data_IF_838834329546
#
_entry.id   IF_838834329546
#
_cell.length_a   1.000
_cell.length_b   1.000
_cell.length_c   1.000
_cell.angle_alpha   90.00
_cell.angle_beta   90.00
_cell.angle_gamma   90.00
#
_symmetry.space_group_name_H-M   'P 1'
#
loop_
_entity.id
_entity.type
_entity.pdbx_description
1 polymer ?
#
# COMPACT_ATOMS: atom_id res chain seq x y z
N UNK A 1 22.16 -49.75 15.74
CA UNK A 1 22.55 -48.81 17.54
C UNK A 1 22.79 -47.24 17.04
N UNK A 2 23.11 -47.46 16.31
CA UNK A 2 22.99 -45.37 16.39
C UNK A 2 22.13 -44.99 15.50
N UNK A 3 21.49 -45.67 14.68
CA UNK A 3 20.66 -45.06 13.60
C UNK A 3 19.16 -45.15 14.67
N UNK A 4 19.02 -46.16 14.87
CA UNK A 4 17.66 -46.48 16.35
C UNK A 4 17.43 -45.31 16.97
N UNK A 5 19.40 -45.45 18.13
CA UNK A 5 18.92 -44.17 18.87
C UNK A 5 18.61 -42.38 18.31
N UNK A 6 18.70 -42.06 17.11
CA UNK A 6 18.63 -41.13 16.50
C UNK A 6 17.11 -41.09 16.34
N UNK A 7 16.46 -42.14 15.80
CA UNK A 7 15.13 -42.26 15.05
C UNK A 7 13.73 -42.11 16.84
N UNK A 8 14.58 -42.45 17.92
CA UNK A 8 13.73 -42.17 18.98
C UNK A 8 13.79 -40.82 19.75
N UNK A 9 14.88 -40.70 19.55
CA UNK A 9 15.33 -39.03 20.05
C UNK A 9 14.33 -37.91 19.18
N UNK A 10 14.63 -38.09 17.98
CA UNK A 10 13.44 -37.57 16.82
C UNK A 10 11.69 -37.80 17.20
N UNK A 11 11.63 -38.84 17.55
CA UNK A 11 10.15 -38.87 17.96
C UNK A 11 9.45 -38.35 18.79
N UNK A 12 10.58 -38.70 20.26
CA UNK A 12 10.41 -37.89 21.28
C UNK A 12 10.25 -36.44 21.46
N UNK A 13 11.04 -35.98 20.52
CA UNK A 13 11.11 -34.14 20.38
C UNK A 13 9.85 -33.26 19.30
N UNK A 14 9.47 -34.46 18.67
CA UNK A 14 8.15 -34.32 17.58
C UNK A 14 6.85 -33.98 18.56
N UNK A 15 7.08 -35.04 19.56
CA UNK A 15 5.81 -35.04 20.43
C UNK A 15 6.10 -34.02 21.63
N UNK A 16 7.16 -33.82 21.95
CA UNK A 16 7.04 -32.39 22.65
C UNK A 16 7.02 -31.44 22.52
N UNK A 17 7.16 -31.10 20.99
CA UNK A 17 6.83 -30.24 20.19
C UNK A 17 5.16 -29.62 19.87
N UNK A 18 4.81 -31.10 19.42
CA UNK A 18 3.14 -31.17 19.08
C UNK A 18 2.39 -30.78 21.14
N UNK A 19 2.65 -31.16 21.76
CA UNK A 19 2.45 -30.75 23.07
C UNK A 19 2.53 -29.66 23.40
N UNK A 20 3.46 -29.06 23.34
CA UNK A 20 3.64 -27.31 23.31
C UNK A 20 3.08 -26.51 22.33
N UNK A 21 2.78 -26.88 21.18
CA UNK A 21 2.07 -26.34 20.36
C UNK A 21 0.38 -26.21 20.64
N UNK A 22 -0.09 -27.62 20.97
CA UNK A 22 -1.29 -27.54 21.69
C UNK A 22 -1.72 -26.67 23.01
N UNK A 23 -0.69 -26.80 23.90
CA UNK A 23 -0.61 -26.01 25.00
C UNK A 23 -0.99 -24.63 24.56
N UNK A 24 -0.04 -23.98 23.47
CA UNK A 24 -0.26 -22.67 23.25
C UNK A 24 -1.33 -22.54 22.28
N UNK A 25 -2.04 -23.56 21.62
CA UNK A 25 -3.17 -23.09 20.99
C UNK A 25 -4.59 -23.13 21.66
N UNK A 26 -4.42 -23.59 23.19
CA UNK A 26 -5.42 -23.57 24.29
C UNK A 26 -5.41 -22.28 24.94
N UNK A 27 -4.09 -21.38 25.34
CA UNK A 27 -3.81 -20.68 25.54
C UNK A 27 -4.19 -19.25 24.68
N UNK A 28 -3.05 -19.25 23.76
CA UNK A 28 -3.47 -17.81 22.83
C UNK A 28 -4.52 -18.50 21.77
N UNK A 29 -5.27 -19.35 21.76
CA UNK A 29 -5.95 -19.44 20.41
C UNK A 29 -5.39 -20.74 19.02
N UNK A 30 -6.35 -20.78 18.55
CA UNK A 30 -6.07 -21.59 17.10
C UNK A 30 -4.97 -20.70 16.27
N UNK A 31 -3.75 -20.65 15.77
CA UNK A 31 -3.06 -20.01 14.85
C UNK A 31 -1.90 -18.92 15.86
N UNK A 32 -2.11 -19.29 16.63
CA UNK A 32 -0.86 -18.47 17.27
C UNK A 32 0.66 -18.73 17.15
N UNK A 33 0.75 -20.43 16.90
CA UNK A 33 2.09 -20.57 16.46
C UNK A 33 1.87 -21.76 14.91
N UNK A 34 2.40 -21.46 13.74
CA UNK A 34 2.23 -22.25 12.55
C UNK A 34 3.58 -22.38 11.87
N UNK A 35 3.79 -24.06 11.74
CA UNK A 35 5.06 -24.26 10.94
C UNK A 35 4.65 -23.32 9.32
N UNK A 36 6.05 -22.82 8.64
CA UNK A 36 6.02 -22.13 7.84
C UNK A 36 6.38 -22.49 6.48
N UNK A 37 6.13 -23.94 6.41
CA UNK A 37 5.81 -24.91 5.11
C UNK A 37 4.32 -25.27 4.93
N UNK A 38 3.70 -25.42 5.88
CA UNK A 38 2.05 -25.60 5.53
C UNK A 38 1.44 -24.40 5.17
N UNK A 39 0.39 -24.93 4.13
CA UNK A 39 0.15 -24.32 2.97
C UNK A 39 -0.70 -23.00 2.89
N UNK A 40 -1.09 -22.92 4.44
CA UNK A 40 -1.20 -21.44 4.81
C UNK A 40 -0.55 -20.15 5.31
N UNK A 41 0.58 -20.95 5.32
CA UNK A 41 2.06 -19.65 5.39
C UNK A 41 2.10 -18.80 4.31
N UNK A 42 1.97 -19.83 2.92
CA UNK A 42 2.19 -18.58 1.69
C UNK A 42 1.16 -18.08 1.26
N UNK A 43 0.32 -17.54 1.97
CA UNK A 43 -0.92 -16.66 1.66
C UNK A 43 -0.01 -15.04 0.91
N UNK A 44 -0.35 -15.15 -0.17
CA UNK A 44 -0.06 -13.82 -1.08
C UNK A 44 -0.38 -12.53 -0.21
N UNK A 45 0.74 -11.58 0.06
CA UNK A 45 0.08 -10.41 0.89
C UNK A 45 -0.57 -9.94 -0.09
N UNK A 46 -2.28 -9.21 -0.07
CA UNK A 46 -3.06 -8.20 -0.41
C UNK A 46 -2.52 -7.42 -0.97
N UNK A 47 -2.52 -6.50 -2.04
CA UNK A 47 -2.14 -5.33 -2.10
C UNK A 47 -2.81 -4.43 -2.86
N UNK A 48 -2.94 -3.01 -2.79
CA UNK A 48 -3.53 -1.91 -3.43
C UNK A 48 -2.20 -1.48 -5.12
N UNK A 49 -2.85 -1.31 -6.28
CA UNK A 49 -1.98 -1.18 -7.01
C UNK A 49 -1.82 0.35 -7.01
N UNK A 50 -0.27 0.69 -7.33
CA UNK A 50 -0.03 2.49 -7.74
C UNK A 50 -0.34 3.15 -8.56
N UNK A 51 -1.23 2.41 -9.59
CA UNK A 51 -2.07 3.11 -10.67
C UNK A 51 -0.39 2.85 -11.99
N UNK A 52 0.58 2.62 -11.63
CA UNK A 52 2.11 2.91 -12.19
C UNK A 52 2.15 1.14 -12.49
N UNK A 53 2.20 0.46 -14.01
CA UNK A 53 2.42 -1.00 -13.97
C UNK A 53 3.91 -1.36 -13.68
N UNK A 54 4.70 -0.21 -14.49
CA UNK A 54 6.17 -0.63 -14.01
C UNK A 54 6.87 0.06 -12.90
N UNK A 55 5.93 0.05 -11.64
CA UNK A 55 5.96 0.40 -10.34
C UNK A 55 5.61 -0.88 -9.47
N UNK A 56 4.62 -1.32 -9.89
CA UNK A 56 3.51 -2.27 -9.41
C UNK A 56 5.00 -3.54 -9.60
N UNK A 57 5.25 -3.63 -10.77
CA UNK A 57 6.25 -4.30 -11.37
C UNK A 57 7.57 -4.26 -10.34
N UNK A 58 8.18 -3.60 -9.89
CA UNK A 58 9.22 -2.95 -9.37
C UNK A 58 9.24 -3.44 -7.77
N UNK A 59 7.85 -3.46 -7.31
CA UNK A 59 7.25 -3.30 -6.26
C UNK A 59 7.91 -5.38 -5.76
N UNK A 60 7.60 -6.19 -7.45
CA UNK A 60 8.08 -7.63 -6.88
C UNK A 60 6.63 -8.30 -6.43
N UNK A 61 5.09 -7.57 -5.79
CA UNK A 61 4.87 -7.91 -4.89
C UNK A 61 3.26 -7.54 -5.78
N UNK A 62 3.41 -6.19 -6.80
CA UNK A 62 2.04 -6.05 -7.84
C UNK A 62 1.33 -4.70 -7.13
N UNK A 63 1.96 -4.35 -6.02
CA UNK A 63 1.42 -3.05 -5.48
C UNK A 63 2.01 -3.01 -4.23
N UNK A 64 1.34 -1.58 -3.30
CA UNK A 64 1.10 -1.49 -2.14
C UNK A 64 0.32 -2.42 -1.30
N UNK A 65 1.34 -2.96 -0.11
CA UNK A 65 0.96 -4.19 0.45
C UNK A 65 -0.06 -3.45 1.66
N UNK A 66 -0.96 -4.52 1.94
CA UNK A 66 -2.09 -4.29 3.02
C UNK A 66 -1.81 -4.70 4.10
N UNK A 67 -1.97 -4.03 5.44
CA UNK A 67 -1.32 -4.58 6.54
C UNK A 67 -0.24 -4.43 6.93
N UNK A 68 0.56 -3.36 6.53
CA UNK A 68 1.75 -2.82 6.28
C UNK A 68 2.19 -1.66 6.14
N UNK A 69 2.65 -1.06 6.98
CA UNK A 69 3.37 -0.07 7.29
C UNK A 69 4.04 0.57 5.84
N UNK A 70 4.22 1.70 4.91
CA UNK A 70 4.91 2.00 3.52
C UNK A 70 5.60 3.58 4.19
N UNK A 71 6.62 4.08 3.95
CA UNK A 71 7.26 5.67 3.85
C UNK A 71 7.45 5.57 2.36
N UNK A 72 6.83 6.82 1.76
CA UNK A 72 7.02 7.47 0.58
C UNK A 72 7.77 8.70 0.92
N UNK A 73 8.76 9.26 0.30
CA UNK A 73 9.76 10.22 0.62
C UNK A 73 10.55 10.51 -0.55
N UNK A 74 11.34 12.00 -0.70
CA UNK A 74 11.93 12.41 -1.53
C UNK A 74 11.58 14.00 -1.42
N UNK A 75 12.31 14.52 -2.41
CA UNK A 75 12.21 16.04 -2.60
C UNK A 75 10.75 16.59 -2.55
N UNK A 76 11.09 17.92 -2.45
CA UNK A 76 9.55 19.12 -3.06
C UNK A 76 9.33 18.76 -4.46
N UNK A 77 7.94 18.64 -4.93
CA UNK A 77 7.18 18.64 -5.89
C UNK A 77 7.93 17.54 -6.83
N UNK A 78 8.16 16.45 -6.15
CA UNK A 78 8.81 15.25 -6.78
C UNK A 78 7.03 14.20 -7.10
N UNK A 79 6.05 14.32 -6.79
CA UNK A 79 5.02 13.65 -7.03
C UNK A 79 4.26 12.51 -6.03
N UNK A 80 4.97 13.07 -3.97
CA UNK A 80 4.68 11.87 -3.40
C UNK A 80 3.12 11.87 -3.06
N UNK A 81 2.51 13.11 -2.61
CA UNK A 81 1.25 13.53 -2.52
C UNK A 81 0.41 12.33 -4.20
N UNK A 82 0.53 13.15 -4.79
CA UNK A 82 -0.02 12.43 -6.16
C UNK A 82 0.48 10.88 -6.46
N UNK A 83 1.28 10.26 -5.76
CA UNK A 83 1.39 8.66 -5.65
C UNK A 83 0.63 8.26 -4.86
N UNK A 84 0.26 8.59 -3.46
CA UNK A 84 -0.37 8.41 -2.50
C UNK A 84 -2.10 8.43 -3.12
N UNK A 85 -2.15 9.49 -3.33
CA UNK A 85 -3.56 9.76 -4.22
C UNK A 85 -3.77 8.67 -5.00
N UNK A 86 -3.01 8.41 -6.02
CA UNK A 86 -3.44 6.94 -6.90
C UNK A 86 -3.90 6.20 -6.28
N UNK A 87 -2.91 5.83 -4.78
CA UNK A 87 -2.88 4.46 -4.27
C UNK A 87 -4.97 4.81 -3.77
N UNK A 88 -4.94 5.53 -3.21
CA UNK A 88 -6.46 6.04 -2.67
C UNK A 88 -7.64 5.64 -3.80
N UNK A 89 -7.42 6.10 -5.11
CA UNK A 89 -8.16 6.01 -5.94
C UNK A 89 -8.35 4.32 -6.33
N UNK A 90 -6.98 3.68 -6.37
CA UNK A 90 -7.22 2.25 -7.05
C UNK A 90 -7.37 1.58 -5.46
N UNK A 91 -7.42 1.96 -3.99
CA UNK A 91 -8.13 0.77 -3.19
C UNK A 91 -9.83 1.28 -3.29
N UNK A 92 -10.28 2.24 -3.49
CA UNK A 92 -11.89 2.61 -3.99
C UNK A 92 -12.16 1.85 -4.99
N UNK A 93 -11.48 2.00 -6.41
CA UNK A 93 -11.75 1.10 -7.51
C UNK A 93 -11.92 -0.21 -7.09
N UNK A 94 -10.87 -0.57 -5.92
CA UNK A 94 -11.22 -2.54 -5.85
C UNK A 94 -12.36 -2.53 -4.50
N UNK A 95 -13.46 -1.34 -4.50
CA UNK A 95 -14.48 -1.06 -3.56
C UNK A 95 -14.06 -1.19 -1.80
N UNK A 96 -12.56 -0.55 -1.66
CA UNK A 96 -12.29 -0.09 -0.77
C UNK A 96 -12.60 1.21 0.09
N UNK A 97 -12.27 1.29 1.68
CA UNK A 97 -12.87 2.69 2.32
C UNK A 97 -11.27 3.51 2.20
N UNK A 98 -11.05 4.77 2.32
CA UNK A 98 -9.72 5.33 2.53
C UNK A 98 -9.82 6.55 3.09
N UNK A 99 -8.96 6.96 3.88
CA UNK A 99 -8.47 8.20 4.86
C UNK A 99 -7.70 8.92 4.59
N UNK A 100 -7.47 10.08 4.46
CA UNK A 100 -6.12 10.87 4.22
C UNK A 100 -6.43 11.91 5.23
N UNK A 101 -5.39 12.53 6.19
CA UNK A 101 -4.62 13.09 7.06
C UNK A 101 -3.84 14.07 6.64
N UNK A 102 -4.45 15.01 6.49
CA UNK A 102 -4.20 16.07 5.72
C UNK A 102 -3.13 17.12 6.77
N UNK A 103 -2.23 16.64 7.10
CA UNK A 103 -0.85 17.55 8.27
C UNK A 103 -0.69 18.43 7.73
N UNK A 104 -0.32 19.04 6.18
CA UNK A 104 0.01 19.83 5.68
C UNK A 104 -1.21 21.12 5.20
N UNK A 105 -2.42 20.55 5.38
CA UNK A 105 -3.60 21.24 5.06
C UNK A 105 -3.67 21.67 3.14
N UNK A 106 -3.14 21.10 2.53
CA UNK A 106 -2.84 21.21 1.38
C UNK A 106 -3.52 19.85 -0.08
N UNK A 107 -4.28 19.32 0.44
CA UNK A 107 -4.95 18.71 -0.28
C UNK A 107 -6.19 19.44 -1.01
N UNK A 108 -6.18 19.28 -2.74
CA UNK A 108 -6.67 19.68 -3.52
C UNK A 108 -8.23 18.97 -4.11
N UNK A 109 -9.53 18.80 -3.64
CA UNK A 109 -10.09 18.11 -4.06
C UNK A 109 -10.65 17.82 -5.38
N UNK A 110 -9.90 19.03 -6.30
CA UNK A 110 -10.24 18.84 -7.59
C UNK A 110 -9.53 18.02 -8.23
N UNK A 111 -7.94 18.71 -7.95
CA UNK A 111 -6.92 17.50 -8.19
C UNK A 111 -7.01 15.73 -7.60
N UNK A 112 -7.72 15.79 -6.93
CA UNK A 112 -7.55 14.08 -6.17
C UNK A 112 -8.82 13.55 -7.35
N UNK A 113 -9.51 14.16 -7.54
CA UNK A 113 -11.15 13.95 -8.32
C UNK A 113 -10.27 13.49 -9.73
N UNK A 114 -9.52 14.75 -9.90
CA UNK A 114 -9.03 14.35 -11.61
C UNK A 114 -8.14 13.07 -11.68
N UNK A 115 -8.02 12.57 -10.57
CA UNK A 115 -7.14 11.36 -10.19
C UNK A 115 -8.02 9.78 -10.68
N UNK A 116 -9.26 9.95 -10.06
CA UNK A 116 -10.25 9.59 -10.43
C UNK A 116 -10.67 8.77 -8.65
N UNK A 117 -10.21 9.82 -7.43
CA UNK A 117 -10.72 9.63 -6.25
C UNK A 117 -12.21 9.90 -6.06
N UNK A 118 -12.73 9.00 -5.65
CA UNK A 118 -14.03 9.46 -5.25
C UNK A 118 -14.24 9.68 -3.99
N UNK A 119 -14.40 12.08 -4.08
CA UNK A 119 -14.05 12.52 -3.05
C UNK A 119 -15.20 12.65 -1.84
N UNK A 120 -16.38 11.90 -2.18
CA UNK A 120 -17.71 11.94 -1.94
C UNK A 120 -17.50 10.93 -0.54
N UNK A 121 -16.89 9.94 -0.81
CA UNK A 121 -16.41 8.91 -0.02
C UNK A 121 -15.75 9.08 0.57
N UNK A 122 -14.09 9.85 0.41
CA UNK A 122 -13.14 10.03 1.31
C UNK A 122 -13.23 10.38 2.52
N UNK A 123 -12.44 9.99 3.77
CA UNK A 123 -12.30 9.94 4.92
C UNK A 123 -11.37 11.51 4.87
N UNK A 124 -11.29 12.48 5.36
CA UNK A 124 -10.42 13.63 5.67
C UNK A 124 -10.02 14.54 7.20
N UNK A 125 -9.08 14.32 7.46
CA UNK A 125 -8.63 14.76 8.41
C UNK A 125 -7.85 15.62 8.59
N UNK A 126 -7.74 16.94 9.18
CA UNK A 126 -7.30 18.47 8.82
C UNK A 126 -6.97 18.16 10.73
N UNK A 127 -5.92 17.07 10.94
CA UNK A 127 -5.43 17.99 12.97
C UNK A 127 -4.71 19.01 13.31
N UNK A 128 -4.72 19.75 13.94
CA UNK A 128 -4.06 20.92 14.68
C UNK A 128 -2.48 20.83 14.93
N UNK A 129 -2.29 19.55 15.39
CA UNK A 129 -0.87 18.45 15.70
C UNK A 129 -0.45 17.20 15.60
N UNK A 130 0.40 16.52 15.88
CA UNK A 130 1.13 14.85 15.56
C UNK A 130 0.49 13.86 16.51
N UNK A 131 0.18 14.63 17.51
CA UNK A 131 -0.16 13.36 18.55
C UNK A 131 -1.79 13.18 17.91
N UNK A 132 -2.70 14.05 17.76
CA UNK A 132 -4.29 14.13 17.40
C UNK A 132 -4.37 13.18 16.05
N UNK A 133 -2.80 13.77 14.81
CA UNK A 133 -2.98 12.91 13.61
C UNK A 133 -2.87 11.55 14.11
N UNK A 134 -2.12 11.22 14.84
CA UNK A 134 -1.94 9.88 15.35
C UNK A 134 -2.80 9.01 15.81
N UNK A 135 -3.67 9.53 16.56
CA UNK A 135 -4.61 9.08 17.22
C UNK A 135 -5.87 8.84 16.75
N UNK A 136 -6.23 9.65 15.64
CA UNK A 136 -7.27 10.03 14.63
C UNK A 136 -6.36 8.45 13.20
N UNK A 137 -5.67 8.59 13.21
CA UNK A 137 -5.07 6.74 12.73
C UNK A 137 -5.50 6.46 13.68
N UNK A 138 -5.09 5.76 14.56
CA UNK A 138 -5.20 4.44 15.32
C UNK A 138 -6.68 4.68 15.35
N UNK A 139 -7.28 5.13 15.85
CA UNK A 139 -8.72 5.04 16.17
C UNK A 139 -9.71 4.46 14.57
N UNK A 140 -9.05 4.81 13.05
CA UNK A 140 -9.30 4.59 12.23
C UNK A 140 -8.50 3.01 11.99
N UNK A 141 -7.65 2.82 11.88
CA UNK A 141 -7.13 1.54 11.90
C UNK A 141 -7.63 0.10 12.66
N UNK A 142 -8.08 0.72 13.73
CA UNK A 142 -8.52 -0.25 14.99
C UNK A 142 -9.89 -0.61 14.43
N UNK A 143 -11.18 -0.37 13.94
CA UNK A 143 -12.46 -0.01 13.18
C UNK A 143 -12.33 -1.41 12.56
N UNK A 144 -11.29 -1.57 11.30
CA UNK A 144 -10.73 -2.37 10.81
C UNK A 144 -11.38 -2.21 9.40
N UNK A 145 -12.34 -1.03 9.18
CA UNK A 145 -13.19 -0.84 7.93
C UNK A 145 -12.71 0.24 7.00
N UNK A 146 -10.95 0.44 7.49
CA UNK A 146 -10.27 1.63 5.90
C UNK A 146 -9.43 0.61 5.70
N UNK A 147 -8.70 0.39 4.37
CA UNK A 147 -8.46 -0.37 3.88
C UNK A 147 -6.59 0.43 3.65
N UNK A 148 -7.11 1.74 2.97
CA UNK A 148 -5.99 2.37 2.97
C UNK A 148 -6.24 3.89 3.85
N UNK A 149 -4.72 4.23 4.33
CA UNK A 149 -4.67 5.98 4.94
C UNK A 149 -3.49 6.26 4.60
N UNK A 150 -3.95 7.52 4.60
CA UNK A 150 -2.59 8.40 4.15
C UNK A 150 -2.21 9.61 5.12
N UNK A 151 -1.04 9.81 5.63
CA UNK A 151 -0.43 10.32 6.39
C UNK A 151 0.50 11.85 5.68
N UNK A 152 0.19 12.61 5.17
CA UNK A 152 0.56 13.92 4.61
C UNK A 152 1.10 14.96 5.39
N UNK A 153 2.28 15.30 6.05
CA UNK A 153 3.32 14.53 5.94
C UNK A 153 4.16 14.19 7.12
N UNK A 154 5.17 13.54 7.48
CA UNK A 154 5.42 13.38 8.49
C UNK A 154 5.58 14.32 8.92
N UNK A 155 6.52 15.37 8.01
CA UNK A 155 7.55 16.74 8.79
C UNK A 155 6.39 18.12 9.12
N UNK A 156 5.12 17.58 8.97
CA UNK A 156 3.93 18.41 9.67
C UNK A 156 3.35 17.95 10.68
N UNK A 157 4.10 17.08 11.11
CA UNK A 157 3.24 16.26 12.73
C UNK A 157 4.17 17.00 13.57
N UNK A 158 3.60 18.16 14.07
CA UNK A 158 4.29 19.17 15.02
C UNK A 158 3.85 18.76 16.59
N UNK A 159 4.90 18.16 17.10
CA UNK A 159 4.05 18.03 18.59
C UNK A 159 3.59 19.03 19.37
N UNK A 160 2.21 18.52 20.22
CA UNK A 160 1.43 19.11 21.02
C UNK A 160 2.37 20.35 21.92
N UNK A 161 3.01 19.86 22.97
CA UNK A 161 4.15 20.69 23.49
C UNK A 161 5.01 21.51 22.81
N UNK A 162 5.33 21.55 21.32
CA UNK A 162 6.34 22.30 20.83
C UNK A 162 5.37 23.91 20.05
N UNK A 163 3.91 23.35 20.02
CA UNK A 163 3.14 24.16 19.85
C UNK A 163 2.81 25.01 21.16
N UNK A 164 2.76 24.57 21.86
CA UNK A 164 2.07 25.39 23.46
C UNK A 164 3.89 26.00 24.14
N UNK A 165 5.01 25.62 23.49
CA UNK A 165 6.34 26.03 23.77
C UNK A 165 6.22 27.85 23.45
N UNK A 166 7.44 28.58 23.66
CA UNK A 166 7.79 29.45 23.41
C UNK A 166 8.69 29.69 22.34
N UNK A 167 8.63 31.01 21.32
CA UNK A 167 9.31 30.78 20.09
C UNK A 167 10.73 30.96 20.40
N UNK A 168 11.55 29.81 20.03
CA UNK A 168 12.98 29.27 20.44
C UNK A 168 13.39 28.35 21.52
N UNK A 169 12.14 28.04 22.35
CA UNK A 169 12.50 26.80 22.90
C UNK A 169 13.01 25.40 22.30
N UNK A 170 13.98 24.74 22.72
CA UNK A 170 14.84 23.55 22.70
C UNK A 170 14.26 22.45 22.50
N UNK A 171 13.13 22.06 21.60
CA UNK A 171 12.02 20.75 21.31
C UNK A 171 13.02 20.10 20.79
N UNK A 172 14.16 19.26 21.18
CA UNK A 172 14.90 18.44 20.33
C UNK A 172 14.34 17.14 20.52
N UNK A 173 14.08 16.36 19.53
CA UNK A 173 13.81 15.01 19.38
C UNK A 173 12.35 14.68 19.66
N UNK A 174 11.46 15.92 20.18
CA UNK A 174 10.00 15.42 20.39
C UNK A 174 9.48 14.64 19.59
N UNK A 175 9.42 14.70 18.31
CA UNK A 175 8.46 14.45 16.64
C UNK A 175 9.33 13.01 16.88
N UNK A 176 10.56 12.49 16.86
CA UNK A 176 11.22 11.04 17.44
C UNK A 176 10.34 10.16 18.22
N UNK A 177 10.17 11.01 19.05
CA UNK A 177 9.48 10.28 20.15
C UNK A 177 8.63 9.88 20.05
N UNK A 178 7.70 10.77 19.60
CA UNK A 178 6.03 10.60 18.98
C UNK A 178 6.00 9.58 17.93
N UNK A 179 6.70 9.72 17.02
CA UNK A 179 6.75 8.46 16.14
C UNK A 179 7.39 7.32 16.60
N UNK A 180 8.13 7.11 17.28
CA UNK A 180 8.62 5.88 17.83
C UNK A 180 7.60 5.27 18.95
N UNK A 181 6.66 6.09 19.78
CA UNK A 181 5.39 5.62 20.37
C UNK A 181 4.49 5.25 19.32
N UNK A 182 3.80 6.03 18.87
CA UNK A 182 2.96 6.04 17.71
C UNK A 182 3.03 4.59 16.83
N UNK A 183 3.88 4.49 16.45
CA UNK A 183 4.53 3.36 15.36
C UNK A 183 4.87 1.68 15.66
N UNK A 184 5.42 1.87 17.22
CA UNK A 184 4.99 0.84 18.29
C UNK A 184 3.95 -0.11 18.46
N UNK A 185 2.46 0.97 18.60
CA UNK A 185 1.43 1.16 18.50
C UNK A 185 0.64 0.22 17.58
N UNK A 186 0.73 1.15 16.88
CA UNK A 186 -0.07 1.13 15.42
C UNK A 186 1.09 -0.21 14.17
N UNK A 187 1.72 -0.60 14.29
CA UNK A 187 2.54 -1.77 13.33
C UNK A 187 1.45 -3.19 13.62
N UNK A 188 1.47 -3.26 14.80
CA UNK A 188 0.64 -4.15 15.11
C UNK A 188 -1.00 -4.39 15.01
N UNK A 189 -1.55 -3.47 14.85
CA UNK A 189 -2.95 -2.88 14.62
C UNK A 189 -3.30 -3.07 12.95
N UNK A 190 -2.96 -2.59 12.22
CA UNK A 190 -2.53 -2.22 10.84
C UNK A 190 -1.89 -3.27 9.98
N UNK A 191 -1.24 -4.69 11.20
CA UNK A 191 -1.34 -5.81 10.84
C UNK A 191 -2.43 -6.63 10.38
N UNK A 192 -2.91 -6.59 11.57
CA UNK A 192 -4.78 -7.10 11.88
C UNK A 192 -5.70 -6.61 11.17
N UNK A 193 -6.05 -5.40 11.02
CA UNK A 193 -6.55 -4.45 10.16
C UNK A 193 -6.54 -4.78 8.66
N UNK A 194 -5.50 -5.47 8.33
CA UNK A 194 -4.76 -5.60 6.43
C UNK A 194 -5.02 -3.88 5.83
N UNK A 195 -5.11 -2.81 6.76
CA UNK A 195 -4.99 -1.46 6.32
C UNK A 195 -3.33 -1.33 5.73
N UNK A 196 -3.78 -0.94 4.37
CA UNK A 196 -2.58 -0.07 4.01
C UNK A 196 -1.97 0.96 4.97
N UNK A 197 -1.07 1.55 5.67
CA UNK A 197 -0.87 2.74 5.73
C UNK A 197 0.47 3.15 5.14
N UNK A 198 0.03 4.41 4.59
CA UNK A 198 1.18 5.29 3.95
C UNK A 198 1.51 6.51 4.98
N UNK A 199 2.60 6.84 5.22
CA UNK A 199 3.26 7.93 5.25
C UNK A 199 4.07 8.95 4.36
N UNK A 200 3.76 10.26 3.88
CA UNK A 200 4.44 10.84 3.29
C UNK A 200 5.72 11.28 3.60
N UNK A 201 7.12 11.63 3.30
CA UNK A 201 8.07 12.62 4.13
C UNK A 201 8.72 13.19 3.26
N UNK A 202 9.43 14.28 3.83
CA UNK A 202 10.40 15.06 3.08
C UNK A 202 11.83 14.53 3.46
N UNK A 203 12.59 15.15 2.56
CA UNK A 203 13.98 15.02 2.97
C UNK A 203 14.40 15.99 3.65
N UNK A 204 15.48 15.89 4.44
CA UNK A 204 15.76 16.90 5.24
C UNK A 204 17.92 16.55 4.99
N UNK A 205 18.65 17.92 4.61
CA UNK A 205 20.08 17.57 5.12
C UNK A 205 20.48 17.73 6.39
N UNK A 206 21.97 16.80 6.92
CA UNK A 206 22.06 17.04 8.09
C UNK A 206 23.98 17.98 7.79
N UNK A 207 23.22 18.86 8.65
CA UNK A 207 24.65 19.54 8.84
C UNK A 207 25.77 19.14 9.00
N UNK A 208 26.96 19.42 8.41
CA UNK A 208 28.56 18.76 9.01
C UNK A 208 28.59 17.64 8.82
N UNK A 209 28.04 16.32 7.73
CA UNK A 209 27.95 14.95 7.32
C UNK A 209 29.23 15.20 6.46
N UNK A 210 30.24 14.43 6.20
CA UNK A 210 31.43 14.58 5.01
C UNK A 210 31.34 13.08 5.01
N UNK A 211 30.97 11.94 5.23
CA UNK A 211 30.80 10.89 4.73
C UNK A 211 29.25 10.19 4.67
N UNK A 212 29.19 9.65 3.36
CA UNK A 212 27.52 8.92 3.18
C UNK A 212 26.77 9.77 2.66
N UNK A 213 25.61 9.40 2.48
CA UNK A 213 24.50 9.99 2.28
C UNK A 213 24.03 11.32 2.91
N UNK A 214 24.47 12.74 2.84
CA UNK A 214 23.48 13.89 3.85
C UNK A 214 22.40 13.60 4.32
N UNK A 215 21.41 13.64 3.11
CA UNK A 215 19.95 13.01 3.78
C UNK A 215 19.36 12.38 4.18
N UNK A 216 18.17 12.72 4.50
CA UNK A 216 17.57 11.84 5.88
C UNK A 216 16.28 12.40 5.94
N UNK A 217 15.41 11.39 6.33
CA UNK A 217 13.94 11.74 6.42
C UNK A 217 13.59 12.48 7.58
N UNK A 218 12.59 13.19 7.96
CA UNK A 218 11.60 13.97 9.17
C UNK A 218 11.56 12.67 10.44
N UNK A 219 11.16 13.00 10.92
CA UNK A 219 10.19 11.62 12.44
C UNK A 219 11.31 10.79 13.07
N UNK A 220 12.80 11.22 12.66
CA UNK A 220 13.58 10.13 13.81
C UNK A 220 13.61 8.93 12.60
N UNK A 221 14.68 7.89 13.41
CA UNK A 221 14.83 6.73 13.16
C UNK A 221 13.80 5.36 13.26
N UNK A 222 12.83 5.70 13.91
CA UNK A 222 11.64 4.61 14.25
C UNK A 222 10.85 4.67 12.60
N UNK A 223 10.35 5.25 11.84
CA UNK A 223 9.61 4.84 10.87
C UNK A 223 10.58 3.92 9.68
N UNK A 224 12.09 3.97 9.88
CA UNK A 224 12.92 3.60 8.95
C UNK A 224 12.86 1.90 9.06
N UNK A 225 12.84 2.00 10.46
CA UNK A 225 12.61 0.71 11.42
C UNK A 225 11.29 -0.05 10.82
N UNK A 226 9.98 0.36 11.23
CA UNK A 226 8.97 -0.20 11.25
C UNK A 226 8.05 -0.21 9.51
N UNK A 227 8.47 0.69 8.85
CA UNK A 227 8.11 0.77 7.61
C UNK A 227 8.56 -0.63 7.29
N UNK A 228 7.53 -1.41 6.32
CA UNK A 228 8.08 -2.80 5.24
C UNK A 228 8.54 -2.72 4.41
N UNK A 229 8.02 -1.46 3.82
CA UNK A 229 8.20 -0.70 1.80
C UNK A 229 8.56 0.83 2.61
N UNK A 230 9.64 1.11 1.73
CA UNK A 230 10.19 2.62 1.73
C UNK A 230 10.36 2.60 0.59
N UNK A 231 10.08 3.62 -0.47
CA UNK A 231 10.25 4.42 -1.60
C UNK A 231 10.68 5.69 -1.77
N UNK A 232 11.75 5.57 -2.39
CA UNK A 232 12.38 7.27 -3.04
C UNK A 232 11.95 7.55 -4.29
N UNK A 233 11.45 8.73 -4.64
CA UNK A 233 10.53 9.49 -5.77
C UNK A 233 11.56 10.70 -5.81
N UNK A 234 12.24 10.40 -6.96
CA UNK A 234 13.03 11.95 -7.75
C UNK A 234 12.42 12.05 -8.85
N UNK A 235 12.57 13.55 -9.60
CA UNK A 235 12.09 14.10 -10.79
C UNK A 235 14.00 13.83 -11.58
N UNK A 236 13.65 13.16 -12.31
CA UNK A 236 14.76 13.39 -13.44
C UNK A 236 14.59 14.39 -14.86
N UNK A 237 12.99 14.69 -15.36
CA UNK A 237 13.17 15.32 -16.20
C UNK A 237 11.60 16.03 -16.12
N UNK A 238 11.54 16.85 -16.25
CA UNK A 238 10.89 17.75 -17.02
C UNK A 238 10.17 17.89 -18.44
N UNK A 239 8.60 17.16 -18.60
CA UNK A 239 8.13 17.04 -19.86
C UNK A 239 7.25 18.49 -20.34
N UNK A 240 7.76 18.28 -21.23
CA UNK A 240 7.24 20.12 -22.15
C UNK A 240 6.56 19.28 -23.34
N UNK A 241 5.86 20.29 -23.68
CA UNK A 241 4.71 20.48 -25.16
C UNK A 241 4.96 21.62 -26.00
N UNK A 242 5.82 21.95 -26.87
CA UNK A 242 6.22 23.26 -27.40
C UNK A 242 7.03 23.43 -26.11
N UNK A 243 6.67 24.66 -25.30
CA UNK A 243 7.42 25.84 -24.59
C UNK A 243 6.84 24.98 -23.19
N UNK A 244 5.51 25.06 -22.84
CA UNK A 244 4.47 24.48 -21.93
C UNK A 244 5.18 23.33 -21.40
N UNK A 245 5.24 23.34 -20.19
CA UNK A 245 5.68 22.20 -19.16
C UNK A 245 4.35 21.72 -18.83
N UNK A 246 4.38 20.68 -19.11
CA UNK A 246 2.85 19.63 -18.65
C UNK A 246 3.41 18.63 -17.60
N UNK A 247 4.29 18.25 -17.32
CA UNK A 247 4.48 17.52 -16.42
C UNK A 247 5.87 16.82 -16.32
N UNK A 248 6.20 16.06 -15.35
CA UNK A 248 7.87 15.54 -14.87
C UNK A 248 7.68 13.91 -15.10
N UNK A 249 8.77 13.58 -15.45
CA UNK A 249 9.27 12.28 -15.24
C UNK A 249 9.86 12.00 -14.05
N UNK A 250 9.53 11.09 -13.53
CA UNK A 250 10.21 10.90 -11.82
C UNK A 250 10.56 9.41 -12.13
N UNK A 251 11.86 8.95 -11.12
CA UNK A 251 12.66 7.73 -10.58
C UNK A 251 11.96 7.45 -9.83
N UNK A 252 11.32 5.99 -9.70
CA UNK A 252 11.24 5.33 -8.10
C UNK A 252 12.50 4.40 -7.65
N UNK A 253 12.67 4.77 -6.56
CA UNK A 253 13.75 3.93 -5.68
C UNK A 253 12.88 2.96 -4.75
N UNK A 254 12.94 1.99 -4.41
CA UNK A 254 12.43 0.53 -3.60
C UNK A 254 13.91 0.44 -2.74
N UNK A 255 14.28 1.19 -1.56
CA UNK A 255 15.16 1.76 -0.73
C UNK A 255 14.92 0.51 0.25
N UNK A 256 14.04 -0.13 0.50
CA UNK A 256 13.30 -1.14 1.90
C UNK A 256 12.44 -2.20 1.02
N UNK A 257 12.43 -3.32 1.23
CA UNK A 257 11.06 -3.89 0.75
C UNK A 257 11.24 -5.77 1.36
N UNK A 258 10.07 -5.76 2.41
CA UNK A 258 10.31 -6.49 3.41
C UNK A 258 9.51 -8.24 2.53
N UNK A 259 8.92 -8.12 1.70
CA UNK A 259 8.30 -8.71 1.04
C UNK A 259 8.78 -8.98 -0.29
N UNK A 260 9.61 -8.37 -0.84
CA UNK A 260 10.33 -9.18 -2.34
C UNK A 260 11.88 -8.46 -2.54
N UNK A 261 12.81 -8.39 -3.13
CA UNK A 261 14.01 -8.31 -3.39
C UNK A 261 13.75 -6.92 -3.32
N UNK A 262 14.83 -5.74 -2.61
CA UNK A 262 15.14 -4.30 -2.72
C UNK A 262 15.67 -3.59 -4.04
N UNK A 263 15.65 -2.60 -3.74
CA UNK A 263 16.84 -1.66 -4.98
C UNK A 263 16.60 -1.87 -6.24
N UNK A 264 15.06 -2.61 -6.47
CA UNK A 264 14.09 -2.38 -7.85
C UNK A 264 14.44 -0.53 -8.05
N UNK A 265 14.05 -0.33 -9.37
CA UNK A 265 14.16 1.23 -9.93
C UNK A 265 12.75 1.17 -10.98
N UNK A 266 11.72 1.95 -10.71
CA UNK A 266 10.67 2.02 -11.91
C UNK A 266 10.91 4.00 -12.14
N UNK A 267 10.29 4.29 -13.61
CA UNK A 267 10.28 5.20 -14.06
C UNK A 267 8.72 5.67 -14.50
N UNK A 268 8.56 6.23 -14.60
CA UNK A 268 6.59 6.90 -15.21
C UNK A 268 6.51 8.56 -15.23
N UNK A 269 5.52 9.01 -15.68
CA UNK A 269 5.68 10.24 -16.12
C UNK A 269 4.27 10.65 -15.01
N UNK A 270 4.19 11.99 -14.64
CA UNK A 270 3.14 12.59 -14.36
C UNK A 270 3.05 13.62 -14.80
N UNK A 271 1.53 14.08 -15.17
CA UNK A 271 1.03 14.78 -16.14
C UNK A 271 0.60 15.72 -15.34
N UNK A 272 0.52 17.21 -15.07
CA UNK A 272 0.19 18.35 -14.25
C UNK A 272 -1.36 18.05 -14.12
N UNK A 273 -1.78 18.10 -13.71
CA UNK A 273 -3.55 18.22 -13.69
C UNK A 273 -4.54 16.37 -13.54
N UNK A 274 -3.23 15.58 -14.27
CA UNK A 274 -4.01 14.10 -14.62
C UNK A 274 -3.46 13.11 -13.73
N UNK A 275 -2.35 13.35 -13.10
CA UNK A 275 -1.75 12.70 -12.02
C UNK A 275 -0.98 11.09 -13.12
N UNK A 276 -0.30 10.37 -12.36
CA UNK A 276 0.48 9.12 -13.00
C UNK A 276 -0.20 8.94 -14.36
N UNK A 277 0.55 9.16 -15.85
CA UNK A 277 0.69 9.32 -16.97
C UNK A 277 0.34 7.31 -17.34
N UNK A 278 -0.76 6.93 -17.06
CA UNK A 278 -1.34 5.33 -17.21
C UNK A 278 -0.84 4.78 -19.05
N UNK A 279 -1.11 5.86 -20.03
CA UNK A 279 -1.07 5.42 -21.20
C UNK A 279 0.64 5.19 -21.48
N UNK A 280 0.96 5.94 -20.93
CA UNK A 280 2.97 6.26 -21.27
C UNK A 280 3.60 5.09 -20.51
N UNK A 281 3.12 4.72 -19.28
CA UNK A 281 3.48 3.78 -18.71
C UNK A 281 3.11 2.37 -19.52
N UNK A 282 1.93 2.34 -19.95
CA UNK A 282 1.35 1.07 -20.96
C UNK A 282 2.59 0.82 -22.21
N UNK A 283 2.84 1.97 -22.35
CA UNK A 283 4.04 2.48 -23.92
C UNK A 283 4.90 1.17 -23.42
N UNK A 284 5.47 2.26 -22.47
CA UNK A 284 7.12 1.95 -21.70
C UNK A 284 7.23 0.51 -21.49
N UNK A 285 5.87 -0.14 -20.89
CA UNK A 285 6.13 -1.79 -20.18
C UNK A 285 5.91 -2.34 -21.53
N UNK A 286 4.52 -1.93 -22.28
CA UNK A 286 4.80 -2.95 -23.49
C UNK A 286 5.91 -3.25 -24.51
N UNK A 287 6.89 -2.06 -24.81
CA UNK A 287 8.21 -2.63 -25.62
C UNK A 287 8.55 -3.58 -24.44
N UNK A 288 8.73 -2.86 -23.13
CA UNK A 288 10.08 -3.43 -22.44
C UNK A 288 9.31 -5.37 -22.31
N UNK A 289 8.21 -5.61 -22.64
CA UNK A 289 7.53 -6.87 -22.07
C UNK A 289 7.20 -7.48 -23.68
N UNK A 290 7.88 -6.35 -24.98
CA UNK A 290 8.11 -7.36 -25.89
C UNK A 290 6.78 -7.44 -27.17
N UNK A 291 5.40 -6.95 -26.39
CA UNK A 291 3.91 -7.05 -26.74
C UNK A 291 4.22 -5.75 -27.78
N UNK A 292 4.97 -4.74 -27.93
CA UNK A 292 4.67 -3.32 -28.68
C UNK A 292 6.51 -3.42 -28.82
N UNK A 293 6.03 -3.82 -30.55
CA UNK A 293 7.52 -3.71 -31.25
C UNK A 293 7.85 -2.03 -32.11
N UNK A 294 9.12 -1.88 -31.12
CA UNK A 294 9.42 -0.51 -31.85
C UNK A 294 10.93 -0.52 -32.78
N UNK A 295 10.28 -0.09 -33.74
CA UNK A 295 11.22 0.28 -34.96
C UNK A 295 11.56 1.42 -35.27
N UNK A 296 12.45 2.15 -35.06
CA UNK A 296 13.01 3.55 -35.28
C UNK A 296 12.02 4.13 -34.22
N UNK A 297 10.88 5.09 -35.22
CA UNK A 297 9.59 5.94 -34.64
C UNK A 297 8.86 5.08 -34.71
N UNK A 298 8.18 3.99 -35.36
CA UNK A 298 7.29 3.64 -35.24
C UNK A 298 6.73 2.33 -33.96
N UNK A 299 5.97 2.16 -33.61
CA UNK A 299 5.24 1.75 -32.56
C UNK A 299 4.35 0.67 -33.71
N UNK A 300 4.18 -0.38 -33.05
CA UNK A 300 3.29 -1.84 -33.72
C UNK A 300 2.98 -2.55 -32.41
N UNK A 301 1.50 -3.05 -32.29
CA UNK A 301 1.25 -4.23 -31.95
C UNK A 301 0.42 -5.03 -32.38
N UNK A 302 0.77 -6.17 -32.15
CA UNK A 302 0.01 -7.72 -32.71
C UNK A 302 0.16 -7.03 -34.51
N UNK A 303 1.22 -6.67 -34.81
CA UNK A 303 1.58 -6.71 -36.31
C UNK A 303 1.19 -5.45 -37.04
N UNK A 304 -0.01 -4.33 -36.40
CA UNK A 304 -0.50 -3.13 -36.34
C UNK A 304 0.41 -2.04 -36.10
N UNK A 305 0.19 -1.36 -36.71
CA UNK A 305 1.09 0.33 -36.74
C UNK A 305 0.17 0.77 -35.95
N UNK A 306 0.44 1.34 -34.32
CA UNK A 306 -0.17 2.12 -33.41
C UNK A 306 0.09 3.67 -33.75
N UNK A 307 0.81 3.97 -33.80
CA UNK A 307 1.41 5.13 -34.03
C UNK A 307 3.23 5.47 -34.67
N UNK A 308 3.32 7.17 -34.46
CA UNK A 308 4.59 7.31 -34.89
C UNK A 308 5.02 7.98 -33.57
N UNK A 309 6.18 7.84 -32.95
CA UNK A 309 6.64 8.35 -31.60
C UNK A 309 5.82 7.97 -30.46
N UNK A 310 6.09 8.22 -29.39
CA UNK A 310 5.40 7.97 -28.12
C UNK A 310 4.16 8.47 -27.65
N UNK A 311 3.77 10.12 -28.35
CA UNK A 311 2.83 10.89 -27.53
C UNK A 311 1.66 10.21 -28.85
N UNK A 312 1.96 9.69 -29.88
CA UNK A 312 1.00 9.44 -30.52
C UNK A 312 0.90 8.02 -30.66
N UNK A 313 0.73 7.41 -29.93
CA UNK A 313 0.64 5.66 -29.15
C UNK A 313 0.11 6.27 -28.08
N UNK A 314 0.55 7.11 -27.16
CA UNK A 314 -0.42 7.27 -25.90
C UNK A 314 -1.66 8.30 -26.23
N UNK A 315 -1.73 9.14 -27.06
CA UNK A 315 -3.25 9.55 -27.53
C UNK A 315 -4.40 8.76 -28.30
N UNK A 316 -3.22 7.73 -29.35
CA UNK A 316 -3.99 6.50 -29.26
C UNK A 316 -4.97 5.89 -28.12
N UNK A 317 -4.00 5.04 -27.29
CA UNK A 317 -4.82 4.16 -25.90
C UNK A 317 -5.76 5.38 -25.41
N UNK A 318 -5.43 6.81 -24.66
CA UNK A 318 -6.44 7.79 -24.44
C UNK A 318 -7.75 7.98 -24.79
N UNK A 319 -7.77 7.98 -26.21
CA UNK A 319 -9.12 7.83 -27.52
C UNK A 319 -9.75 6.08 -27.09
N UNK A 320 -8.95 5.20 -26.78
CA UNK A 320 -9.20 3.81 -27.28
C UNK A 320 -8.97 3.02 -26.15
N UNK A 321 -9.78 2.97 -24.96
CA UNK A 321 -9.89 2.79 -23.98
C UNK A 321 -9.61 0.99 -23.68
N UNK A 322 -10.87 0.41 -24.68
CA UNK A 322 -10.72 -1.19 -24.91
C UNK A 322 -9.27 -1.54 -25.17
N UNK A 323 -8.68 -1.08 -26.38
CA UNK A 323 -6.94 -1.35 -26.65
C UNK A 323 -6.59 -1.23 -25.84
N UNK A 324 -6.41 0.02 -24.71
CA UNK A 324 -5.55 0.31 -23.83
C UNK A 324 -5.83 -0.60 -22.24
N UNK A 325 -7.24 -0.93 -21.95
CA UNK A 325 -7.57 -2.25 -20.79
C UNK A 325 -7.01 -3.50 -21.78
N UNK A 326 -6.96 -4.07 -22.84
CA UNK A 326 -6.65 -5.23 -23.46
C UNK A 326 -5.33 -5.37 -23.02
N UNK A 327 -4.47 -4.63 -24.37
CA UNK A 327 -2.77 -4.56 -23.64
C UNK A 327 -2.35 -4.22 -22.07
N UNK A 328 -2.91 -3.56 -20.78
CA UNK A 328 -2.75 -3.72 -19.79
C UNK A 328 -2.70 -5.24 -18.96
N UNK A 329 -4.31 -5.85 -19.56
CA UNK A 329 -4.38 -7.34 -18.98
C UNK A 329 -3.22 -8.40 -19.77
N UNK A 330 -2.63 -7.89 -20.74
CA UNK A 330 -1.68 -8.72 -21.59
C UNK A 330 0.14 -8.33 -20.69
N UNK A 331 0.08 -7.24 -20.91
CA UNK A 331 1.34 -7.00 -19.98
C UNK A 331 1.49 -7.68 -18.63
N UNK A 332 0.31 -7.45 -17.73
CA UNK A 332 0.45 -7.80 -16.39
C UNK A 332 0.28 -9.38 -16.49
N UNK A 333 -0.35 -9.91 -17.55
CA UNK A 333 0.05 -11.42 -17.97
C UNK A 333 1.55 -12.01 -17.78
N UNK A 334 2.25 -11.74 -19.05
CA UNK A 334 3.32 -11.56 -19.40
C UNK A 334 4.57 -11.11 -18.07
N UNK A 335 4.02 -10.54 -17.64
CA UNK A 335 4.95 -9.81 -16.45
C UNK A 335 4.60 -10.32 -15.07
N UNK A 336 3.82 -11.30 -14.86
CA UNK A 336 3.43 -12.11 -13.93
C UNK A 336 2.65 -11.63 -12.95
N UNK A 337 2.23 -10.25 -13.28
CA UNK A 337 1.21 -9.29 -12.03
C UNK A 337 -0.14 -10.21 -11.54
N UNK A 338 -0.63 -10.58 -12.89
CA UNK A 338 -1.95 -11.60 -12.67
C UNK A 338 -1.78 -13.34 -12.31
N UNK A 339 -2.47 -13.82 -11.47
CA UNK A 339 -2.46 -15.82 -11.57
C UNK A 339 -2.20 -16.35 -13.81
N UNK A 340 -1.45 -16.77 -14.04
CA UNK A 340 -1.51 -17.73 -15.10
C UNK A 340 -2.78 -18.16 -15.20
N UNK A 341 -3.30 -18.65 -16.08
CA UNK A 341 -4.80 -19.01 -16.13
C UNK A 341 -5.28 -20.43 -15.51
N UNK A 342 -3.80 -21.23 -15.60
CA UNK A 342 -3.46 -22.57 -14.68
C UNK A 342 -3.74 -22.22 -13.70
N UNK A 343 -3.41 -21.08 -12.85
CA UNK A 343 -3.25 -20.96 -11.45
C UNK A 343 -4.60 -20.44 -10.95
N UNK A 344 -5.53 -19.71 -11.75
CA UNK A 344 -6.86 -19.22 -11.70
C UNK A 344 -7.78 -20.43 -11.70
N UNK A 345 -7.73 -21.29 -12.30
CA UNK A 345 -8.20 -22.50 -12.61
C UNK A 345 -7.92 -23.82 -11.63
N UNK A 346 -6.65 -23.42 -10.98
CA UNK A 346 -6.40 -24.64 -9.68
C UNK A 346 -7.28 -23.62 -8.45
N UNK A 347 -7.64 -22.61 -8.45
CA UNK A 347 -8.19 -21.52 -7.55
C UNK A 347 -9.25 -21.40 -7.43
N UNK A 348 -10.15 -21.61 -8.61
CA UNK A 348 -11.42 -21.85 -8.79
C UNK A 348 -12.03 -23.45 -8.34
N UNK A 349 -11.53 -24.31 -8.88
CA UNK A 349 -11.60 -25.65 -8.70
C UNK A 349 -11.29 -25.79 -7.42
N UNK A 350 -10.76 -25.52 -6.50
CA UNK A 350 -10.50 -25.12 -4.94
C UNK A 350 -11.88 -25.00 -3.65
N UNK A 351 -12.64 -23.89 -4.70
CA UNK A 351 -13.90 -22.91 -3.87
C UNK A 351 -15.25 -23.97 -4.20
N UNK A 352 -15.20 -24.72 -5.26
CA UNK A 352 -16.34 -25.52 -5.68
C UNK A 352 -16.11 -26.62 -4.64
N UNK A 353 -15.05 -27.54 -3.65
CA UNK A 353 -15.12 -28.23 -3.04
C UNK A 353 -15.54 -28.18 -1.53
N UNK A 354 -15.44 -26.95 -0.96
CA UNK A 354 -15.78 -26.59 0.21
C UNK A 354 -17.09 -25.49 0.67
N UNK A 355 -18.13 -26.14 -0.40
CA UNK A 355 -19.31 -25.45 0.17
C UNK A 355 -19.84 -26.19 1.11
N UNK A 356 -20.06 -25.96 2.49
CA UNK A 356 -20.81 -26.16 4.10
C UNK A 356 -22.12 -26.70 3.99
N UNK A 357 -22.40 -27.76 3.86
CA UNK A 357 -23.70 -28.52 4.28
C UNK A 357 -24.66 -27.67 4.81
N UNK A 358 -25.62 -27.96 4.44
CA UNK A 358 -27.12 -27.08 5.12
C UNK A 358 -26.58 -27.53 6.86
N UNK A 359 -26.77 -26.34 7.23
CA UNK A 359 -27.17 -26.07 8.74
C UNK A 359 -28.71 -26.05 8.78
N UNK A 360 -29.38 -27.57 9.53
CA UNK A 360 -30.91 -27.67 9.51
C UNK A 360 -31.36 -26.06 10.59
N UNK A 361 -32.43 -25.83 9.86
CA UNK A 361 -33.25 -24.99 10.79
C UNK A 361 -33.79 -25.52 11.84
N UNK A 362 -33.87 -25.51 12.71
CA UNK A 362 -34.35 -25.58 14.40
C UNK A 362 -35.59 -24.41 14.17
N UNK A 363 -37.06 -24.39 14.55
CA UNK A 363 -38.05 -23.68 15.16
C UNK A 363 -37.75 -22.82 15.45
N UNK A 364 -38.06 -21.63 15.73
CA UNK A 364 -38.44 -20.55 16.58
C UNK A 364 -39.57 -20.67 17.58
N UNK A 365 -39.38 -21.55 18.85
CA UNK A 365 -40.41 -21.06 19.77
C UNK A 365 -41.15 -19.67 20.45
N UNK A 366 -42.16 -19.50 20.31
CA UNK A 366 -42.50 -18.13 21.05
C UNK A 366 -42.16 -17.95 22.16
N UNK A 367 -41.85 -16.68 22.14
CA UNK A 367 -41.70 -16.24 24.34
C UNK A 367 -42.39 -14.77 24.03
N UNK A 368 -43.46 -14.63 23.71
CA UNK A 368 -44.65 -13.15 24.92
C UNK A 368 -45.06 -13.60 25.65
N UNK A 369 -45.09 -12.90 26.71
CA UNK A 369 -45.57 -12.14 27.55
C UNK A 369 -44.77 -12.20 28.96
N UNK A 370 -44.26 -11.29 29.40
CA UNK A 370 -44.09 -10.76 31.05
C UNK A 370 -43.63 -9.28 31.07
N UNK A 371 -44.36 -8.21 30.40
CA UNK A 371 -43.88 -6.97 31.08
C UNK A 371 -45.18 -6.36 32.17
N UNK A 372 -46.03 -6.84 33.27
CA UNK A 372 -46.97 -6.21 33.99
C UNK A 372 -46.14 -4.39 34.07
N UNK A 373 -47.36 -3.67 33.87
CA UNK A 373 -47.31 -2.35 33.89
C UNK A 373 -47.64 -2.62 35.89
N UNK A 374 -47.28 -1.44 36.60
CA UNK A 374 -48.03 -0.63 37.54
C UNK A 374 -47.65 0.49 38.01
N UNK A 375 -48.66 1.53 38.27
CA UNK A 375 -49.04 2.63 38.10
C UNK A 375 -48.03 3.90 38.52
N UNK A 376 -48.28 5.33 38.59
CA UNK A 376 -47.88 6.34 38.96
C UNK A 376 -49.13 6.75 40.00
N UNK A 377 -48.13 7.07 40.98
CA UNK A 377 -49.06 8.12 42.25
C UNK A 377 -47.66 9.26 43.00
N UNK A 378 -48.17 9.92 42.82
CA UNK A 378 -48.15 11.69 43.36
C UNK A 378 -46.59 12.12 42.64
#
# INVERSE_FOLDING_TARGET
MKEEETGEKQTSRDRAIEAALSQIEKQFGKGAVMKLGQKDAAVKVPVIPTGSISFDLSLGIGGFPRGRVVEVFGPEATGKTTLAIHVIAEAQKQGGQAAFIDAEHALDPKYAASIGVDVDSLLISQPDYGEQALEIAEVLVRSGAVDVIVIDSVAALVPKAELEGEMGDAHMGLQARLMSQALRKLTAIVSRSKTCFIFVNQIREKIGFFLGSPETTTGGRALKFYASLRVDIRRIATLKEGDKVIGNRVKVKIVKNKMAPPFRLAQFDIIFGEGISKEGDLVDCGVDAGLIEKAGTWYSYKGERIGQGRESVKKLLKENEELAAQLELEIRKELGLLPSEEAAEKASGKVAEAAPEKAAEKPVEKVAERIGAKPAVK
#
